data_IF_592158588757
#
_entry.id   IF_592158588757
#
_cell.length_a   1.000
_cell.length_b   1.000
_cell.length_c   1.000
_cell.angle_alpha   90.00
_cell.angle_beta   90.00
_cell.angle_gamma   90.00
#
_symmetry.space_group_name_H-M   'P 1'
#
loop_
_entity.id
_entity.type
_entity.pdbx_description
1 polymer ?
#
# COMPACT_ATOMS: atom_id res chain seq x y z
N UNK A 1 6.25 23.65 -39.56
CA UNK A 1 4.77 22.81 -38.71
C UNK A 1 5.11 22.49 -38.14
N UNK A 2 5.04 22.87 -36.46
CA UNK A 2 5.42 22.47 -35.28
C UNK A 2 4.54 21.04 -34.91
N UNK A 3 5.02 19.84 -34.61
CA UNK A 3 4.49 18.80 -34.07
C UNK A 3 4.03 18.84 -32.32
N UNK A 4 2.38 19.87 -32.27
CA UNK A 4 1.72 19.91 -31.25
C UNK A 4 2.11 18.12 -30.47
N UNK A 5 2.84 17.86 -29.31
CA UNK A 5 2.46 16.52 -28.42
C UNK A 5 1.48 17.34 -27.25
N UNK A 6 0.38 16.37 -27.92
CA UNK A 6 -0.70 16.31 -26.91
C UNK A 6 -0.19 15.63 -25.61
N UNK A 7 -0.09 16.37 -24.51
CA UNK A 7 0.01 15.74 -23.21
C UNK A 7 -1.10 15.20 -22.46
N UNK A 8 -0.93 14.12 -22.86
CA UNK A 8 -2.55 13.64 -22.32
C UNK A 8 -1.96 13.35 -20.27
N UNK A 9 -2.55 14.35 -19.86
CA UNK A 9 -2.51 14.52 -18.05
C UNK A 9 -3.48 13.08 -18.12
N UNK A 10 -2.31 12.10 -17.73
CA UNK A 10 -3.50 10.95 -17.64
C UNK A 10 -3.72 11.28 -15.34
N UNK A 11 -5.10 11.73 -15.22
CA UNK A 11 -6.03 11.65 -14.39
C UNK A 11 -5.35 10.43 -13.53
N UNK A 12 -4.94 10.38 -12.60
CA UNK A 12 -4.18 9.13 -12.10
C UNK A 12 -5.78 8.73 -11.00
N UNK A 13 -6.16 7.29 -11.32
CA UNK A 13 -7.21 6.66 -10.53
C UNK A 13 -7.09 7.58 -8.92
N UNK A 14 -7.51 7.32 -8.52
CA UNK A 14 -7.67 8.23 -6.75
C UNK A 14 -6.94 6.37 -6.18
N UNK A 15 -6.39 6.86 -5.40
CA UNK A 15 -5.79 5.29 -4.62
C UNK A 15 -7.02 4.65 -3.85
N UNK A 16 -7.03 3.27 -3.91
CA UNK A 16 -7.76 2.72 -3.47
C UNK A 16 -7.74 2.52 -1.58
N UNK A 17 -9.03 2.48 -1.18
CA UNK A 17 -9.54 2.31 0.45
C UNK A 17 -9.22 1.02 0.78
N UNK A 18 -8.76 0.41 2.22
CA UNK A 18 -8.88 -0.79 2.48
C UNK A 18 -9.95 -2.13 1.90
N UNK A 19 -11.07 -1.04 2.26
CA UNK A 19 -12.34 -2.24 1.89
C UNK A 19 -12.49 -2.10 0.83
N UNK A 20 -11.99 -1.36 -0.39
CA UNK A 20 -12.18 -1.35 -1.43
C UNK A 20 -11.12 -2.57 -2.27
N UNK A 21 -9.86 -2.98 -1.25
CA UNK A 21 -9.35 -4.16 -1.87
C UNK A 21 -9.76 -5.67 -1.83
N UNK A 22 -9.77 -6.60 -3.03
CA UNK A 22 -10.50 -7.40 -2.85
C UNK A 22 -9.20 -8.75 -3.13
N UNK A 23 -9.59 -9.79 -2.80
CA UNK A 23 -8.36 -11.39 -2.88
C UNK A 23 -8.52 -11.34 -4.52
N UNK A 24 -7.60 -11.64 -5.38
CA UNK A 24 -7.57 -11.94 -6.79
C UNK A 24 -5.99 -11.55 -7.62
N UNK A 25 -6.22 -11.77 -9.02
CA UNK A 25 -5.04 -12.27 -9.69
C UNK A 25 -5.03 -10.27 -10.40
N UNK A 26 -4.58 -9.47 -9.60
CA UNK A 26 -4.63 -8.06 -10.39
C UNK A 26 -4.20 -6.87 -9.29
N UNK A 27 -3.22 -6.11 -10.26
CA UNK A 27 -2.73 -5.15 -9.51
C UNK A 27 -3.28 -3.86 -8.87
N UNK A 28 -3.12 -3.56 -7.57
CA UNK A 28 -3.79 -2.62 -7.39
C UNK A 28 -3.44 -1.44 -6.54
N UNK A 29 -3.35 -0.09 -6.54
CA UNK A 29 -2.56 1.04 -5.59
C UNK A 29 -3.18 1.32 -4.93
N UNK A 30 -2.73 1.46 -3.42
CA UNK A 30 -3.60 1.86 -2.14
C UNK A 30 -2.08 2.92 -1.36
N UNK A 31 -2.51 4.08 -0.87
CA UNK A 31 -2.01 4.63 -0.07
C UNK A 31 -2.52 4.31 1.11
N UNK A 32 -1.59 4.06 2.36
CA UNK A 32 -1.46 4.08 3.94
C UNK A 32 -0.46 4.79 4.65
N UNK A 33 -0.77 4.86 5.88
CA UNK A 33 0.10 5.39 6.97
C UNK A 33 0.36 3.72 7.70
N UNK A 34 1.56 3.22 8.05
CA UNK A 34 2.16 2.50 8.70
C UNK A 34 1.92 3.01 10.05
N UNK A 35 1.29 2.32 11.13
CA UNK A 35 0.94 2.46 12.87
C UNK A 35 2.17 1.59 13.61
N UNK A 36 2.05 0.23 13.00
CA UNK A 36 3.08 -0.85 13.40
C UNK A 36 3.50 -1.82 12.88
N UNK A 37 4.54 -2.31 13.42
CA UNK A 37 5.32 -3.13 12.13
C UNK A 37 5.70 -4.24 13.09
N UNK A 38 5.71 -5.65 12.79
CA UNK A 38 6.04 -6.97 13.83
C UNK A 38 6.99 -7.64 12.50
N UNK A 39 8.15 -8.44 12.38
CA UNK A 39 8.39 -9.15 11.79
C UNK A 39 8.78 -10.64 13.32
N UNK A 40 8.43 -11.76 12.52
CA UNK A 40 8.82 -12.92 13.00
C UNK A 40 9.97 -13.69 12.58
N UNK A 41 10.89 -13.67 13.02
CA UNK A 41 12.10 -14.35 12.97
C UNK A 41 12.92 -15.38 13.53
N UNK A 42 13.28 -16.39 12.67
CA UNK A 42 13.99 -18.04 13.38
C UNK A 42 15.60 -17.14 13.68
N UNK A 43 16.24 -17.12 14.29
CA UNK A 43 17.70 -17.03 15.27
C UNK A 43 17.96 -18.45 14.79
N UNK A 44 19.09 -19.12 13.60
CA UNK A 44 19.67 -19.99 13.77
C UNK A 44 21.20 -19.80 13.69
N UNK A 45 22.08 -20.57 15.22
CA UNK A 45 22.79 -20.20 15.34
C UNK A 45 24.03 -20.38 14.43
N UNK A 46 24.92 -19.62 13.90
CA UNK A 46 25.51 -19.68 12.63
C UNK A 46 25.33 -19.20 11.41
N UNK A 47 24.00 -19.48 11.42
CA UNK A 47 23.17 -19.36 9.87
C UNK A 47 22.37 -18.16 10.00
N UNK A 48 21.70 -17.91 8.40
CA UNK A 48 20.86 -16.63 8.20
C UNK A 48 19.42 -16.43 9.20
N UNK A 49 19.47 -15.63 9.36
CA UNK A 49 18.06 -15.06 9.70
C UNK A 49 16.83 -15.42 8.72
N UNK A 50 16.10 -16.40 9.48
CA UNK A 50 14.86 -16.97 8.53
C UNK A 50 13.49 -16.14 9.05
N UNK A 51 13.26 -15.32 8.22
CA UNK A 51 11.87 -14.61 8.00
C UNK A 51 10.18 -15.82 7.84
N UNK A 52 9.98 -15.76 9.40
CA UNK A 52 8.91 -16.85 9.57
C UNK A 52 7.43 -15.97 9.37
N UNK A 53 7.09 -15.02 9.28
CA UNK A 53 6.30 -14.05 9.31
C UNK A 53 6.35 -12.30 9.25
N UNK A 54 5.71 -11.87 8.74
CA UNK A 54 5.27 -10.42 8.84
C UNK A 54 3.73 -9.88 9.27
N UNK A 55 3.30 -9.17 10.59
CA UNK A 55 2.06 -8.29 10.75
C UNK A 55 2.42 -6.90 10.82
N UNK A 56 1.38 -6.70 10.18
CA UNK A 56 1.30 -4.81 10.08
C UNK A 56 0.20 -4.39 10.04
N UNK A 57 -0.11 -2.69 11.00
CA UNK A 57 -1.55 -2.11 11.25
C UNK A 57 -0.81 -0.77 10.71
N UNK A 58 -2.08 -1.22 9.84
CA UNK A 58 -1.74 -0.67 8.67
C UNK A 58 -3.10 0.88 8.83
N UNK A 59 -3.47 2.22 8.51
CA UNK A 59 -4.56 3.08 8.38
C UNK A 59 -4.49 3.86 7.02
N UNK A 60 -5.61 4.01 6.52
CA UNK A 60 -5.36 4.71 5.31
C UNK A 60 -6.70 6.07 5.18
N UNK A 61 -7.03 7.04 4.41
CA UNK A 61 -7.50 8.03 4.43
C UNK A 61 -9.08 7.59 5.16
N UNK A 62 -9.97 6.50 5.17
CA UNK A 62 -11.22 6.64 5.48
C UNK A 62 -11.12 6.94 7.32
N UNK A 63 -10.59 6.58 8.09
CA UNK A 63 -10.81 6.65 9.38
C UNK A 63 -10.33 8.01 9.67
N UNK A 64 -10.03 9.29 8.04
CA UNK A 64 -9.97 10.96 8.57
C UNK A 64 -11.15 11.61 8.01
N UNK A 65 -11.69 10.89 7.18
CA UNK A 65 -12.95 11.44 6.79
C UNK A 65 -14.20 11.71 7.98
N UNK A 66 -14.28 10.35 8.61
CA UNK A 66 -15.36 10.58 9.68
C UNK A 66 -15.62 11.46 10.92
N UNK A 67 -14.31 12.28 11.01
CA UNK A 67 -14.03 13.52 12.15
C UNK A 67 -14.43 15.05 11.51
N UNK A 68 -14.92 14.85 10.28
CA UNK A 68 -14.92 16.22 9.46
C UNK A 68 -16.19 16.93 9.60
N UNK A 69 -17.56 16.18 9.80
CA UNK A 69 -18.65 16.77 9.56
C UNK A 69 -19.30 16.74 10.90
#
# INVERSE_FOLDING_TARGET
MSKETAIRTSESSPPLLFRQVSPGPGDSTMQFRLLHFWDAHKNVKGGPWILLGIEMLMIDAEVLEKNLI
#
